data_IF_940609753079
#
_entry.id   IF_940609753079
#
_cell.length_a   1.000
_cell.length_b   1.000
_cell.length_c   1.000
_cell.angle_alpha   90.00
_cell.angle_beta   90.00
_cell.angle_gamma   90.00
#
_symmetry.space_group_name_H-M   'P 1'
#
loop_
_entity.id
_entity.type
_entity.pdbx_description
1 polymer ?
#
# COMPACT_ATOMS: atom_id res chain seq x y z
N UNK A 1 -34.90 -45.95 3.14
CA UNK A 1 -34.56 -45.13 2.15
C UNK A 1 -34.90 -43.60 2.11
N UNK A 2 -34.67 -43.10 2.66
CA UNK A 2 -35.57 -41.63 1.98
C UNK A 2 -34.17 -40.12 2.07
N UNK A 3 -34.14 -39.64 1.06
CA UNK A 3 -32.64 -39.18 0.62
C UNK A 3 -32.29 -38.00 1.09
N UNK A 4 -30.78 -37.34 1.05
CA UNK A 4 -30.20 -36.51 1.93
C UNK A 4 -30.18 -35.11 1.54
N UNK A 5 -31.13 -35.20 0.36
CA UNK A 5 -31.39 -33.82 -0.32
C UNK A 5 -31.61 -32.79 0.26
N UNK A 6 -33.12 -32.59 1.28
CA UNK A 6 -33.44 -31.48 1.76
C UNK A 6 -32.41 -31.37 2.85
N UNK A 7 -31.50 -31.58 3.69
CA UNK A 7 -30.68 -30.91 4.66
C UNK A 7 -29.64 -29.75 3.82
N UNK A 8 -29.43 -29.69 2.46
CA UNK A 8 -28.84 -28.93 1.97
C UNK A 8 -29.11 -27.30 1.29
N UNK A 9 -30.15 -27.45 1.21
CA UNK A 9 -31.25 -26.53 0.42
C UNK A 9 -31.51 -25.10 1.91
N UNK A 10 -31.31 -25.71 2.94
CA UNK A 10 -31.88 -24.85 4.07
C UNK A 10 -30.47 -24.35 4.47
N UNK A 11 -29.12 -24.45 4.07
CA UNK A 11 -27.82 -24.28 4.60
C UNK A 11 -27.17 -22.88 3.27
N UNK A 12 -28.38 -22.89 2.66
CA UNK A 12 -27.81 -21.84 1.41
C UNK A 12 -28.55 -20.72 2.09
N UNK A 13 -29.62 -20.84 2.01
CA UNK A 13 -30.74 -19.80 2.08
C UNK A 13 -29.82 -18.63 4.03
N UNK A 14 -29.50 -19.30 4.79
CA UNK A 14 -29.28 -19.19 5.69
C UNK A 14 -27.89 -18.11 5.27
N UNK A 15 -27.14 -18.64 4.36
CA UNK A 15 -25.86 -17.95 3.98
C UNK A 15 -25.94 -16.42 2.99
N UNK A 16 -27.68 -16.44 2.38
CA UNK A 16 -27.67 -15.34 1.45
C UNK A 16 -27.71 -13.92 2.44
N UNK A 17 -27.98 -14.23 3.27
CA UNK A 17 -28.31 -12.95 3.83
C UNK A 17 -26.73 -12.17 4.56
N UNK A 18 -25.95 -13.08 4.65
CA UNK A 18 -24.88 -12.65 5.07
C UNK A 18 -23.44 -11.94 4.00
N UNK A 19 -23.97 -11.29 2.77
CA UNK A 19 -22.95 -11.15 2.21
C UNK A 19 -22.95 -10.20 2.29
N UNK A 20 -22.89 -8.98 3.27
CA UNK A 20 -22.54 -7.41 3.42
C UNK A 20 -21.07 -7.31 4.25
N UNK A 21 -20.40 -8.55 4.34
CA UNK A 21 -19.08 -8.25 5.29
C UNK A 21 -18.10 -9.92 4.85
N UNK A 22 -17.82 -9.70 4.17
CA UNK A 22 -16.72 -10.90 3.22
C UNK A 22 -15.09 -10.31 3.48
N UNK A 23 -14.65 -10.38 4.83
CA UNK A 23 -13.04 -10.80 4.86
C UNK A 23 -12.85 -12.25 4.86
N UNK A 24 -12.80 -12.38 3.54
CA UNK A 24 -12.50 -13.77 3.08
C UNK A 24 -11.09 -13.87 2.53
N UNK A 25 -10.06 -14.19 3.02
CA UNK A 25 -8.39 -14.45 2.70
C UNK A 25 -8.73 -15.22 1.31
N UNK A 26 -8.38 -14.68 0.15
CA UNK A 26 -8.61 -15.97 -0.93
C UNK A 26 -7.15 -16.09 -1.16
N UNK A 27 -6.59 -17.13 -0.37
CA UNK A 27 -5.83 -17.97 -1.26
C UNK A 27 -5.72 -19.01 -2.29
N UNK A 28 -5.17 -18.75 -3.49
CA UNK A 28 -5.26 -19.64 -4.50
C UNK A 28 -6.49 -20.73 -5.08
N UNK A 29 -7.03 -19.70 -5.31
CA UNK A 29 -8.39 -19.99 -6.04
C UNK A 29 -8.86 -19.78 -7.47
N UNK A 30 -8.62 -20.43 -7.97
CA UNK A 30 -9.04 -20.77 -9.36
C UNK A 30 -10.46 -20.28 -9.73
N UNK A 31 -10.81 -19.51 -9.59
CA UNK A 31 -12.25 -18.39 -9.88
C UNK A 31 -13.26 -19.05 -10.75
N UNK A 32 -13.88 -19.77 -10.26
CA UNK A 32 -15.36 -20.23 -11.13
C UNK A 32 -15.95 -18.83 -12.16
N UNK A 33 -16.23 -19.07 -13.43
CA UNK A 33 -17.11 -18.25 -14.31
C UNK A 33 -18.31 -17.80 -13.53
N UNK A 34 -18.82 -18.08 -12.60
CA UNK A 34 -20.04 -17.94 -11.74
C UNK A 34 -20.04 -16.73 -10.75
N UNK A 35 -18.71 -17.04 -10.37
CA UNK A 35 -18.23 -15.67 -8.94
C UNK A 35 -17.80 -14.30 -9.92
N UNK A 36 -16.90 -14.74 -11.09
CA UNK A 36 -16.86 -13.23 -11.92
C UNK A 36 -18.47 -12.80 -12.31
N UNK A 37 -19.36 -13.29 -12.62
CA UNK A 37 -20.31 -13.04 -13.12
C UNK A 37 -21.31 -12.01 -11.65
N UNK A 38 -21.23 -12.76 -10.49
CA UNK A 38 -21.63 -12.18 -9.33
C UNK A 38 -20.83 -10.95 -8.69
N UNK A 39 -19.16 -11.04 -8.55
CA UNK A 39 -18.35 -9.43 -8.66
C UNK A 39 -18.89 -8.37 -9.80
N UNK A 40 -19.09 -8.59 -10.67
CA UNK A 40 -19.17 -7.86 -11.98
C UNK A 40 -20.33 -6.29 -11.66
N UNK A 41 -20.71 -6.39 -10.40
CA UNK A 41 -21.58 -5.37 -10.03
C UNK A 41 -20.90 -4.56 -8.60
N UNK A 42 -19.80 -5.56 -8.56
CA UNK A 42 -19.54 -4.52 -7.29
C UNK A 42 -18.60 -3.54 -7.70
N UNK A 43 -19.02 -2.14 -6.64
CA UNK A 43 -18.18 -0.86 -6.99
C UNK A 43 -16.88 -0.83 -6.26
N UNK A 44 -17.00 -1.54 -5.02
CA UNK A 44 -15.57 -1.65 -4.45
C UNK A 44 -15.25 -2.54 -4.35
N UNK A 45 -13.69 -2.90 -4.81
CA UNK A 45 -13.36 -4.42 -4.36
C UNK A 45 -11.92 -4.65 -3.82
N UNK A 46 -11.44 -5.42 -2.78
CA UNK A 46 -10.54 -5.27 -2.15
C UNK A 46 -9.79 -6.55 -2.05
N UNK A 47 -8.26 -6.42 -2.50
CA UNK A 47 -7.75 -7.98 -2.82
C UNK A 47 -6.28 -7.86 -1.94
N UNK A 48 -6.58 -8.84 -0.64
CA UNK A 48 -5.53 -8.58 0.24
C UNK A 48 -4.54 -10.21 0.19
N UNK A 49 -3.57 -9.66 0.86
CA UNK A 49 -2.57 -10.77 0.51
C UNK A 49 -2.42 -11.59 -0.83
N UNK A 50 -2.26 -11.07 -1.54
CA UNK A 50 -2.29 -11.70 -3.21
C UNK A 50 -1.11 -12.20 -3.58
N UNK A 51 -0.94 -13.67 -3.97
CA UNK A 51 -0.05 -13.69 -4.34
C UNK A 51 -0.14 -14.70 -5.75
N UNK A 52 0.48 -14.13 -6.77
CA UNK A 52 0.15 -14.25 -7.73
C UNK A 52 0.71 -15.16 -8.66
N UNK A 53 0.72 -16.34 -8.02
CA UNK A 53 1.64 -17.23 -8.78
C UNK A 53 0.48 -18.53 -9.60
N UNK A 54 0.09 -17.58 -10.81
CA UNK A 54 -0.38 -18.32 -12.33
C UNK A 54 -0.76 -17.54 -13.06
N UNK A 55 -1.09 -17.84 -14.46
CA UNK A 55 -1.54 -18.03 -15.47
C UNK A 55 -2.82 -17.73 -16.13
N UNK A 56 -3.06 -16.63 -15.55
CA UNK A 56 -4.44 -16.05 -15.52
C UNK A 56 -4.50 -15.31 -17.47
N UNK A 57 -4.71 -15.85 -18.14
CA UNK A 57 -4.73 -15.74 -19.99
C UNK A 57 -5.62 -14.82 -20.04
N UNK A 58 -6.78 -14.87 -19.63
CA UNK A 58 -8.42 -13.65 -19.45
C UNK A 58 -8.26 -12.51 -19.08
N UNK A 59 -8.43 -11.57 -19.84
CA UNK A 59 -9.00 -10.19 -19.10
C UNK A 59 -9.91 -10.40 -18.41
N UNK A 60 -9.90 -10.39 -16.49
CA UNK A 60 -11.05 -10.05 -15.84
C UNK A 60 -12.27 -9.07 -15.93
N UNK A 61 -12.95 -8.89 -15.88
CA UNK A 61 -14.03 -7.55 -16.53
C UNK A 61 -15.11 -7.63 -15.54
N UNK A 62 -14.62 -5.82 -14.47
CA UNK A 62 -15.74 -5.84 -13.57
C UNK A 62 -15.84 -4.12 -14.28
N UNK A 63 -17.36 -4.10 -14.91
CA UNK A 63 -17.82 -2.99 -15.59
C UNK A 63 -18.39 -1.83 -14.41
N UNK A 64 -18.66 -2.56 -13.21
CA UNK A 64 -19.51 -1.39 -12.46
C UNK A 64 -18.48 -0.92 -11.24
N UNK A 65 -17.02 -1.44 -11.36
CA UNK A 65 -16.19 -1.41 -10.61
C UNK A 65 -15.60 0.21 -10.26
N UNK A 66 -16.03 0.96 -9.30
CA UNK A 66 -15.57 2.25 -8.64
C UNK A 66 -13.97 2.70 -8.02
N UNK A 67 -14.08 1.53 -7.34
CA UNK A 67 -12.70 1.82 -6.22
C UNK A 67 -11.97 0.01 -6.21
N UNK A 68 -10.89 -0.03 -6.55
CA UNK A 68 -9.81 -0.78 -6.40
C UNK A 68 -8.81 -0.57 -5.55
N UNK A 69 -8.83 -1.38 -4.48
CA UNK A 69 -7.51 -1.70 -3.31
C UNK A 69 -6.78 -3.16 -3.45
N UNK A 70 -5.90 -3.56 -3.86
CA UNK A 70 -4.76 -4.76 -4.13
C UNK A 70 -3.83 -4.36 -2.90
N UNK A 71 -3.38 -5.28 -2.37
CA UNK A 71 -2.61 -5.58 -1.06
C UNK A 71 -1.66 -7.01 -1.43
N UNK A 72 -0.46 -6.83 -1.91
CA UNK A 72 0.17 -8.23 -2.01
C UNK A 72 1.16 -8.46 -0.80
N UNK A 73 1.37 -9.42 -0.82
CA UNK A 73 2.63 -10.63 0.57
C UNK A 73 3.62 -9.76 -0.68
N UNK A 74 4.57 -9.88 0.20
CA UNK A 74 6.12 -10.08 -0.25
C UNK A 74 6.41 -11.01 -0.96
N UNK A 75 6.69 -11.57 -2.25
CA UNK A 75 6.62 -12.84 -3.01
C UNK A 75 8.59 -13.19 -3.37
N UNK A 76 9.15 -13.49 -2.76
CA UNK A 76 10.24 -14.12 -2.62
C UNK A 76 10.65 -15.20 -3.65
N UNK A 77 9.83 -14.77 -5.01
CA UNK A 77 9.64 -15.96 -6.78
C UNK A 77 10.48 -14.88 -7.55
N UNK A 78 11.54 -15.66 -7.91
CA UNK A 78 12.67 -15.64 -9.17
C UNK A 78 11.85 -15.37 -10.37
N UNK A 79 10.66 -15.82 -10.26
CA UNK A 79 9.98 -15.83 -12.07
C UNK A 79 9.50 -14.61 -12.14
N UNK A 80 9.55 -13.98 -13.46
CA UNK A 80 8.91 -12.78 -13.82
C UNK A 80 7.41 -12.66 -13.54
N UNK A 81 6.82 -12.30 -12.58
CA UNK A 81 5.46 -11.76 -12.67
C UNK A 81 4.97 -11.60 -13.73
N UNK A 82 3.75 -11.93 -14.56
CA UNK A 82 2.98 -11.98 -15.46
C UNK A 82 1.99 -11.09 -15.09
N UNK A 83 1.66 -9.73 -15.96
CA UNK A 83 0.75 -9.10 -15.60
C UNK A 83 -0.59 -9.54 -15.50
N UNK A 84 -1.12 -8.92 -14.23
CA UNK A 84 -2.79 -9.39 -14.39
C UNK A 84 -3.97 -8.44 -15.15
N UNK A 85 -4.51 -8.52 -16.02
CA UNK A 85 -5.33 -7.76 -16.97
C UNK A 85 -6.41 -7.38 -16.53
N UNK A 86 -6.56 -6.54 -16.12
CA UNK A 86 -8.28 -6.22 -15.57
C UNK A 86 -8.76 -5.19 -16.42
N UNK A 87 -9.91 -5.32 -17.16
CA UNK A 87 -10.52 -4.58 -17.81
C UNK A 87 -11.98 -3.90 -16.81
N UNK A 88 -12.03 -2.55 -16.73
CA UNK A 88 -12.62 -1.97 -15.30
C UNK A 88 -12.70 -0.43 -16.42
N UNK A 89 -13.85 -0.14 -16.87
CA UNK A 89 -14.35 0.78 -17.76
C UNK A 89 -14.53 2.16 -16.58
N UNK A 90 -14.84 2.05 -15.59
CA UNK A 90 -15.60 2.73 -14.78
C UNK A 90 -14.98 2.99 -13.65
N UNK A 91 -13.62 2.51 -12.94
CA UNK A 91 -12.40 2.72 -12.31
C UNK A 91 -11.75 4.68 -11.92
N UNK A 92 -12.54 4.73 -11.03
CA UNK A 92 -12.27 5.69 -10.46
C UNK A 92 -10.88 6.15 -9.44
N UNK A 93 -10.60 5.30 -8.55
CA UNK A 93 -9.83 4.90 -7.74
C UNK A 93 -9.45 3.35 -7.42
N UNK A 94 -7.92 3.75 -7.44
CA UNK A 94 -7.22 2.66 -7.09
C UNK A 94 -5.96 3.12 -6.20
N UNK A 95 -5.86 2.11 -5.46
CA UNK A 95 -4.89 2.16 -4.25
C UNK A 95 -4.14 0.77 -4.18
N UNK A 96 -2.58 0.43 -4.21
CA UNK A 96 -1.91 -0.68 -4.35
C UNK A 96 -1.09 -0.34 -2.94
N UNK A 97 -1.29 -1.44 -2.54
CA UNK A 97 -0.21 -1.73 -0.94
C UNK A 97 1.14 -3.15 -1.46
N UNK A 98 2.01 -2.27 -1.60
CA UNK A 98 3.29 -3.57 -2.49
C UNK A 98 3.33 -3.17 -3.82
N UNK A 99 4.10 -4.29 -4.36
CA UNK A 99 4.41 -4.45 -5.91
C UNK A 99 4.26 -5.45 -6.83
N UNK A 100 3.51 -5.49 -7.75
CA UNK A 100 3.23 -6.49 -8.57
C UNK A 100 3.21 -6.09 -10.02
N UNK A 101 2.46 -6.67 -11.29
CA UNK A 101 2.44 -6.35 -12.23
C UNK A 101 1.18 -6.56 -12.66
N UNK A 102 0.15 -5.25 -13.12
CA UNK A 102 -1.14 -5.51 -13.46
C UNK A 102 -1.29 -4.26 -14.28
N UNK A 103 -1.98 -4.89 -15.56
CA UNK A 103 -2.39 -3.75 -16.28
C UNK A 103 -4.16 -3.57 -16.29
N UNK A 104 -3.97 -1.99 -16.10
CA UNK A 104 -5.87 -1.83 -15.96
C UNK A 104 -5.76 -0.75 -17.27
N UNK A 105 -7.14 -1.88 -17.81
CA UNK A 105 -7.82 -0.69 -18.52
C UNK A 105 -9.32 -0.07 -18.06
N UNK A 106 -9.07 1.28 -17.63
CA UNK A 106 -9.81 2.29 -16.90
C UNK A 106 -9.86 3.43 -17.73
N UNK A 107 -11.30 3.98 -18.04
CA UNK A 107 -11.41 5.20 -19.01
C UNK A 107 -10.78 6.20 -18.17
N UNK A 108 -11.08 6.40 -16.86
CA UNK A 108 -11.67 7.59 -16.02
C UNK A 108 -10.79 7.45 -14.92
N UNK A 109 -10.06 6.99 -14.66
CA UNK A 109 -9.28 6.77 -13.40
C UNK A 109 -8.75 7.79 -12.97
N UNK A 110 -9.14 8.75 -11.76
CA UNK A 110 -9.25 9.69 -11.24
C UNK A 110 -7.98 9.49 -9.87
N UNK A 111 -8.27 8.85 -9.08
CA UNK A 111 -7.34 8.90 -8.01
C UNK A 111 -6.35 7.40 -7.78
N UNK A 112 -5.42 7.74 -7.92
CA UNK A 112 -3.81 6.07 -7.67
C UNK A 112 -3.39 6.58 -6.53
N UNK A 113 -3.24 6.12 -5.54
CA UNK A 113 -2.57 5.62 -4.20
C UNK A 113 -1.18 5.07 -4.31
N UNK A 114 -0.06 5.10 -4.47
CA UNK A 114 0.85 3.72 -3.98
C UNK A 114 1.16 3.93 -3.00
N UNK A 115 1.31 2.41 -2.16
CA UNK A 115 1.81 2.53 -0.40
C UNK A 115 3.25 1.19 -0.72
N UNK A 116 4.07 1.53 0.01
CA UNK A 116 5.22 0.66 0.03
C UNK A 116 5.74 0.28 1.56
N UNK A 117 4.81 1.23 2.42
CA UNK A 117 5.01 1.36 4.01
C UNK A 117 5.03 0.09 4.29
N UNK A 118 6.34 -1.24 5.04
CA UNK A 118 6.54 -2.12 5.67
C UNK A 118 6.63 -2.90 5.12
N UNK A 119 6.64 -2.30 3.35
CA UNK A 119 6.75 -3.38 2.25
C UNK A 119 8.30 -4.45 2.45
N UNK A 120 9.33 -3.96 2.32
CA UNK A 120 10.84 -3.62 2.52
C UNK A 120 11.40 -4.76 4.10
N UNK A 121 11.42 -3.90 4.53
CA UNK A 121 11.04 -5.13 6.18
C UNK A 121 12.65 -4.79 6.42
N UNK A 122 13.67 -5.65 6.86
CA UNK A 122 14.66 -6.24 7.11
C UNK A 122 15.50 -5.88 5.70
N UNK A 123 14.86 -6.42 4.63
CA UNK A 123 15.70 -6.60 3.45
C UNK A 123 16.73 -5.59 3.05
N UNK A 124 18.21 -6.41 2.27
CA UNK A 124 19.30 -5.51 2.26
C UNK A 124 19.42 -4.90 1.11
N UNK A 125 19.78 -3.79 1.43
CA UNK A 125 19.61 -2.84 -0.05
C UNK A 125 20.06 -3.12 -1.30
N UNK A 126 21.08 -4.13 -1.56
CA UNK A 126 21.33 -5.08 -3.37
C UNK A 126 20.26 -5.12 -3.69
N UNK A 127 18.76 -5.83 -2.90
CA UNK A 127 17.89 -6.76 -3.33
C UNK A 127 17.06 -5.58 -3.26
N UNK A 128 16.19 -4.68 -2.45
CA UNK A 128 15.70 -3.51 -2.53
C UNK A 128 15.75 -2.72 -3.97
N UNK A 129 16.98 -2.38 -4.63
CA UNK A 129 16.80 -1.42 -5.79
C UNK A 129 16.50 -2.60 -7.06
N UNK A 130 16.26 -3.59 -6.72
CA UNK A 130 15.44 -4.53 -7.93
C UNK A 130 14.47 -4.02 -7.91
N UNK A 131 14.07 -4.14 -6.81
CA UNK A 131 12.33 -4.28 -6.43
C UNK A 131 12.07 -2.61 -6.55
N UNK A 132 12.67 -1.70 -6.47
CA UNK A 132 12.21 -0.23 -7.29
C UNK A 132 12.48 -0.04 -8.41
N UNK A 133 13.01 -1.15 -9.41
CA UNK A 133 13.34 -1.07 -11.18
C UNK A 133 11.85 -1.69 -10.89
N UNK A 134 11.21 -2.98 -10.42
CA UNK A 134 10.00 -3.69 -10.43
C UNK A 134 8.71 -2.46 -10.62
N UNK A 135 8.73 -1.84 -9.02
CA UNK A 135 7.78 -1.06 -8.89
C UNK A 135 7.71 0.52 -9.95
N UNK A 136 9.07 0.59 -10.41
CA UNK A 136 8.74 1.79 -11.45
C UNK A 136 8.08 0.75 -12.85
N UNK A 137 8.46 -0.06 -13.34
CA UNK A 137 7.57 -1.33 -14.37
C UNK A 137 5.89 -1.43 -13.94
N UNK A 138 5.91 -1.45 -12.86
CA UNK A 138 4.02 -1.15 -12.16
C UNK A 138 3.78 -0.02 -12.98
N UNK A 139 4.16 1.29 -12.32
CA UNK A 139 3.98 2.75 -13.16
C UNK A 139 3.70 3.04 -14.42
N UNK A 140 4.55 1.99 -15.12
CA UNK A 140 5.43 2.53 -16.32
C UNK A 140 3.37 1.76 -17.26
N UNK A 141 3.71 0.33 -16.60
CA UNK A 141 2.64 -0.56 -17.30
C UNK A 141 0.71 -0.80 -17.18
N UNK A 142 0.55 0.22 -16.02
CA UNK A 142 -0.58 0.20 -15.45
C UNK A 142 -1.61 1.13 -16.33
N UNK A 143 -1.54 1.83 -17.36
CA UNK A 143 -2.27 2.62 -17.86
C UNK A 143 -2.38 3.72 -17.73
N UNK A 144 -2.03 4.66 -16.74
CA UNK A 144 -1.84 5.92 -15.61
C UNK A 144 -1.99 7.21 -16.75
N UNK A 145 -2.37 6.99 -17.97
CA UNK A 145 -2.41 8.50 -18.86
C UNK A 145 -3.91 9.27 -18.56
N UNK A 146 -4.88 8.62 -17.99
CA UNK A 146 -5.96 9.12 -17.77
C UNK A 146 -5.82 10.22 -16.12
N UNK A 147 -4.43 9.40 -15.17
CA UNK A 147 -4.52 9.99 -14.23
C UNK A 147 -4.35 11.68 -13.54
N UNK A 148 -5.40 12.14 -12.56
CA UNK A 148 -5.40 13.54 -12.66
C UNK A 148 -5.03 13.58 -11.05
N UNK A 149 -4.84 12.72 -9.85
CA UNK A 149 -4.03 12.68 -8.98
C UNK A 149 -3.57 11.20 -8.55
N UNK A 150 -1.88 11.57 -8.54
CA UNK A 150 -1.33 10.45 -8.26
C UNK A 150 -0.50 10.33 -6.85
N UNK A 151 -0.89 10.06 -5.67
CA UNK A 151 -0.19 9.74 -4.11
C UNK A 151 0.58 8.80 -3.92
N UNK A 152 1.73 9.44 -2.91
CA UNK A 152 2.86 8.31 -2.79
C UNK A 152 2.87 8.50 -1.04
N UNK A 153 3.40 7.53 -0.63
CA UNK A 153 3.74 6.98 0.57
C UNK A 153 5.27 6.87 0.97
N UNK A 154 5.68 7.42 1.95
CA UNK A 154 7.55 8.17 2.24
C UNK A 154 8.18 6.82 0.99
N UNK A 155 7.65 5.85 1.69
CA UNK A 155 8.95 4.32 0.93
C UNK A 155 8.46 4.46 -0.34
N UNK A 156 7.39 4.91 -1.09
CA UNK A 156 7.10 4.80 -2.37
C UNK A 156 7.83 5.54 -3.34
N UNK A 157 8.01 7.28 -2.70
CA UNK A 157 8.69 8.21 -3.24
C UNK A 157 10.23 7.95 -2.63
N UNK A 158 10.39 7.03 -1.82
CA UNK A 158 11.97 7.07 -1.39
C UNK A 158 12.74 6.10 -2.37
N UNK A 159 11.75 5.05 -2.53
CA UNK A 159 12.33 3.66 -3.85
C UNK A 159 12.09 4.41 -5.01
N UNK A 160 11.22 5.34 -5.83
CA UNK A 160 11.31 6.02 -6.66
C UNK A 160 12.38 6.96 -7.02
N UNK A 161 12.60 7.52 -5.89
CA UNK A 161 14.10 8.41 -5.61
C UNK A 161 15.49 7.82 -5.83
N UNK A 162 15.61 7.04 -5.14
CA UNK A 162 16.80 5.91 -5.15
C UNK A 162 17.11 5.74 -6.64
N UNK A 163 16.29 4.96 -7.63
CA UNK A 163 16.46 5.00 -9.31
C UNK A 163 16.28 5.97 -9.71
N UNK A 164 16.55 6.98 -9.63
CA UNK A 164 16.24 8.73 -10.05
C UNK A 164 17.36 8.72 -11.42
N UNK A 165 18.15 7.84 -11.55
CA UNK A 165 19.28 8.00 -12.34
C UNK A 165 18.55 7.03 -14.08
N UNK A 166 17.95 5.91 -13.64
CA UNK A 166 17.43 5.26 -14.11
C UNK A 166 16.01 5.73 -15.01
N UNK A 167 15.55 6.30 -14.48
CA UNK A 167 14.16 7.43 -15.00
C UNK A 167 14.98 8.52 -16.15
N UNK A 168 16.01 8.54 -15.85
CA UNK A 168 16.55 9.86 -16.86
C UNK A 168 16.06 9.62 -18.41
N UNK A 169 15.43 10.62 -18.77
CA UNK A 169 15.23 10.29 -20.35
C UNK A 169 13.98 9.40 -20.84
N UNK A 170 13.27 9.06 -19.21
CA UNK A 170 12.08 8.20 -19.80
C UNK A 170 10.98 8.87 -19.45
N UNK A 171 10.15 9.05 -21.08
CA UNK A 171 9.02 9.46 -20.86
C UNK A 171 8.01 9.38 -19.58
N UNK A 172 7.10 10.56 -19.35
CA UNK A 172 6.45 10.33 -17.87
C UNK A 172 5.23 9.40 -18.74
N UNK A 173 4.44 8.91 -17.99
CA UNK A 173 3.25 8.08 -18.11
C UNK A 173 2.06 8.60 -17.97
N UNK A 174 1.84 9.77 -17.34
CA UNK A 174 1.05 10.45 -17.17
C UNK A 174 0.59 12.02 -17.53
N UNK A 175 -0.44 11.62 -18.45
CA UNK A 175 -1.02 12.99 -19.49
C UNK A 175 -1.54 14.13 -19.07
N UNK A 176 -2.77 13.35 -17.93
CA UNK A 176 -3.45 14.19 -17.50
C UNK A 176 -3.53 14.82 -15.79
N UNK A 177 -2.19 14.57 -15.37
CA UNK A 177 -2.11 14.76 -14.32
C UNK A 177 -2.57 16.48 -13.66
N UNK A 178 -3.45 16.10 -12.41
CA UNK A 178 -3.37 17.82 -11.98
C UNK A 178 -2.24 18.05 -10.25
N UNK A 179 -2.68 16.85 -9.80
CA UNK A 179 -1.43 16.94 -8.85
C UNK A 179 -0.92 15.32 -8.34
N UNK A 180 0.28 15.93 -7.71
CA UNK A 180 1.23 14.64 -7.03
C UNK A 180 1.54 14.56 -5.82
N UNK A 181 0.59 14.04 -4.85
CA UNK A 181 0.68 13.87 -3.47
C UNK A 181 2.00 13.32 -3.15
N UNK A 182 2.45 14.31 -2.34
CA UNK A 182 3.88 13.32 -1.58
C UNK A 182 3.50 14.03 0.25
N UNK A 183 4.23 13.15 1.11
CA UNK A 183 3.94 12.74 2.53
C UNK A 183 4.82 14.22 3.07
N UNK A 184 4.66 15.03 3.65
CA UNK A 184 5.27 15.94 4.35
C UNK A 184 6.58 16.04 4.44
N UNK A 185 7.13 15.22 4.76
CA UNK A 185 8.79 14.31 5.36
C UNK A 185 9.11 15.23 3.85
N UNK A 186 8.53 14.81 2.75
CA UNK A 186 9.32 14.71 1.30
C UNK A 186 9.46 16.17 0.71
N UNK A 187 9.93 17.04 0.64
CA UNK A 187 10.13 18.64 -0.14
C UNK A 187 9.80 18.69 -1.11
N UNK A 188 9.28 19.41 -1.95
CA UNK A 188 9.25 19.64 -3.38
C UNK A 188 10.79 19.62 -4.04
N UNK A 189 11.80 20.49 -3.49
CA UNK A 189 13.09 20.85 -3.30
C UNK A 189 13.89 19.43 -3.37
N UNK A 190 13.51 18.66 -2.41
CA UNK A 190 14.45 17.62 -2.13
C UNK A 190 14.29 16.13 -3.22
N UNK A 191 13.75 16.79 -4.24
CA UNK A 191 12.94 15.70 -5.68
C UNK A 191 13.91 15.67 -6.57
N UNK A 192 14.50 15.00 -7.19
CA UNK A 192 15.83 15.13 -7.79
C UNK A 192 15.10 15.25 -9.29
N UNK A 193 15.84 16.38 -9.99
CA UNK A 193 15.36 16.85 -11.75
C UNK A 193 14.86 15.82 -12.78
N UNK A 194 15.26 14.44 -12.82
CA UNK A 194 14.78 13.19 -13.48
C UNK A 194 13.44 12.50 -12.50
N UNK A 195 13.51 12.82 -11.38
CA UNK A 195 12.36 12.15 -10.74
C UNK A 195 11.41 12.80 -11.14
N UNK A 196 11.29 14.57 -10.90
CA UNK A 196 10.51 15.46 -11.09
C UNK A 196 9.93 15.24 -12.49
N UNK A 197 10.57 15.70 -13.66
CA UNK A 197 10.52 15.07 -15.13
C UNK A 197 9.72 13.90 -15.44
N UNK A 198 10.06 12.78 -14.21
CA UNK A 198 9.59 12.00 -14.99
C UNK A 198 8.36 11.64 -14.60
N UNK A 199 7.83 11.95 -13.42
CA UNK A 199 6.44 12.25 -12.60
C UNK A 199 5.54 13.68 -13.53
N UNK A 200 6.45 14.54 -13.70
CA UNK A 200 5.26 15.57 -14.35
C UNK A 200 5.41 16.05 -15.66
N UNK A 201 6.64 15.24 -16.81
CA UNK A 201 6.69 15.85 -17.87
C UNK A 201 5.85 15.58 -18.88
N UNK A 202 4.65 14.76 -18.64
CA UNK A 202 3.64 14.16 -19.25
C UNK A 202 2.30 15.63 -19.02
N UNK A 203 2.30 16.22 -18.07
CA UNK A 203 1.44 16.75 -17.65
C UNK A 203 1.83 18.90 -17.62
N UNK A 204 1.74 18.98 -17.89
CA UNK A 204 2.39 20.92 -18.02
C UNK A 204 2.21 21.48 -17.11
N UNK A 205 0.17 21.15 -16.53
CA UNK A 205 -0.49 21.77 -15.87
C UNK A 205 -0.13 21.09 -14.21
N UNK A 206 0.55 20.08 -14.35
CA UNK A 206 0.73 19.31 -13.02
C UNK A 206 1.51 19.63 -12.09
N UNK A 207 1.12 19.84 -10.77
CA UNK A 207 1.74 20.54 -9.64
C UNK A 207 2.25 19.55 -8.59
N UNK A 208 3.36 19.61 -8.04
CA UNK A 208 3.75 18.62 -6.64
C UNK A 208 2.98 19.43 -5.13
N UNK A 209 1.75 18.82 -4.50
CA UNK A 209 1.55 18.73 -3.09
C UNK A 209 2.34 18.25 -2.03
N UNK A 210 3.02 18.57 -1.20
CA UNK A 210 3.04 17.89 -0.67
C UNK A 210 1.65 18.41 0.49
N UNK A 211 1.43 17.33 1.91
CA UNK A 211 -0.23 16.79 2.27
C UNK A 211 -0.63 18.90 3.28
N UNK A 212 -0.05 19.60 2.77
CA UNK A 212 -0.62 21.24 2.69
C UNK A 212 -1.61 20.99 1.69
N UNK A 213 -2.82 20.93 1.67
CA UNK A 213 -3.91 21.41 1.06
C UNK A 213 -5.35 20.03 0.72
N UNK A 214 -5.31 19.92 2.03
CA UNK A 214 -7.22 19.83 2.04
C UNK A 214 -7.89 20.34 2.88
N UNK A 215 -8.44 21.49 1.82
CA UNK A 215 -9.47 22.40 1.99
C UNK A 215 -9.58 23.34 1.30
N UNK A 216 -9.53 23.54 -0.22
CA UNK A 216 -10.54 23.83 -1.15
C UNK A 216 -11.07 23.41 -2.50
N UNK A 217 -11.55 22.29 -2.71
CA UNK A 217 -12.62 22.41 -3.55
C UNK A 217 -13.69 23.56 -3.96
N UNK A 218 -13.04 24.41 -5.10
CA UNK A 218 -14.44 25.64 -5.84
C UNK A 218 -15.32 24.92 -5.56
N UNK A 219 -16.75 24.76 -4.72
CA UNK A 219 -17.87 24.84 -5.66
C UNK A 219 -18.47 26.83 -6.08
N UNK A 220 -18.37 26.40 -6.98
CA UNK A 220 -18.84 27.62 -8.05
C UNK A 220 -19.15 27.52 -9.32
N UNK A 221 -20.00 27.26 -9.67
CA UNK A 221 -21.16 27.58 -10.83
C UNK A 221 -22.48 26.82 -10.54
N UNK A 222 -23.41 27.57 -10.12
CA UNK A 222 -24.81 27.85 -10.93
C UNK A 222 -25.78 28.82 -10.77
N UNK A 223 -26.12 29.43 -11.89
CA UNK A 223 -26.26 31.29 -12.50
C UNK A 223 -27.69 31.25 -11.31
N UNK A 224 -27.84 32.14 -10.87
CA UNK A 224 -28.76 32.97 -10.71
C UNK A 224 -28.69 34.47 -11.04
N UNK A 225 -29.06 35.25 -12.19
CA UNK A 225 -29.24 36.40 -12.88
C UNK A 225 -30.06 37.07 -11.76
N UNK A 226 -30.25 38.07 -11.43
CA UNK A 226 -31.29 39.85 -11.52
C UNK A 226 -31.40 40.58 -11.02
N UNK A 227 -30.45 41.67 -11.78
CA UNK A 227 -30.81 43.17 -11.64
C UNK A 227 -31.38 43.93 -10.08
N UNK A 228 -30.59 44.76 -9.63
CA UNK A 228 -31.11 46.52 -10.65
C UNK A 228 -30.33 47.17 -9.93
N UNK A 229 -29.93 48.66 -10.46
CA UNK A 229 -30.02 49.64 -10.56
C UNK A 229 -29.49 50.00 -9.08
N UNK A 230 -28.11 51.24 -9.40
CA UNK A 230 -27.77 52.80 -9.90
C UNK A 230 -28.74 53.30 -8.79
N UNK A 231 -28.12 54.38 -8.03
CA UNK A 231 -28.15 55.85 -8.09
C UNK A 231 -26.76 56.23 -7.51
N UNK A 232 -26.04 57.15 -8.05
CA UNK A 232 -25.22 58.22 -7.42
C UNK A 232 -26.08 59.42 -6.57
N UNK A 233 -25.12 60.14 -5.87
CA UNK A 233 -24.84 61.69 -5.68
C UNK A 233 -26.08 61.81 -4.73
N UNK A 234 -25.41 63.14 -3.47
CA UNK A 234 -25.58 63.94 -3.31
C UNK A 234 -24.65 64.15 -2.02
N UNK A 235 -23.63 65.23 -2.75
CA UNK A 235 -23.29 66.01 -1.78
C UNK A 235 -23.68 67.31 -0.89
N UNK A 236 -23.02 67.89 -0.11
CA UNK A 236 -22.43 69.59 0.32
C UNK A 236 -21.64 69.44 1.40
N UNK A 237 -20.25 70.56 1.15
CA UNK A 237 -18.99 70.82 2.15
C UNK A 237 -20.37 71.49 3.16
N UNK A 238 -19.53 72.10 4.33
CA UNK A 238 -18.92 72.78 4.88
C UNK A 238 -18.34 73.21 6.08
N UNK A 239 -17.22 73.91 6.41
CA UNK A 239 -16.31 74.05 7.71
C UNK A 239 -15.46 73.30 8.53
N UNK A 240 -13.94 73.41 8.09
CA UNK A 240 -12.89 73.61 9.40
C UNK A 240 -12.90 75.05 9.72
N UNK A 241 -12.64 75.54 11.01
CA UNK A 241 -10.88 75.93 10.76
C UNK A 241 -9.91 74.74 12.16
N UNK A 242 -8.67 75.10 11.51
CA UNK A 242 -7.48 75.02 12.10
C UNK A 242 -7.27 74.35 13.57
N UNK A 243 -6.02 74.06 14.10
CA UNK A 243 -4.84 73.62 13.33
C UNK A 243 -3.92 73.35 14.58
N UNK A 244 -2.85 72.25 14.33
CA UNK A 244 -1.52 72.41 15.51
C UNK A 244 -0.80 71.30 14.56
N UNK A 245 0.11 72.13 14.33
CA UNK A 245 1.89 71.74 13.89
C UNK A 245 1.83 70.17 14.61
N UNK A 246 3.06 69.63 14.30
CA UNK A 246 3.73 68.32 14.67
C UNK A 246 4.14 66.93 14.10
N UNK A 247 5.14 67.33 13.29
CA UNK A 247 6.36 66.81 12.71
C UNK A 247 6.29 65.09 12.53
N UNK A 248 6.30 64.65 11.32
CA UNK A 248 6.70 63.84 10.77
C UNK A 248 7.98 63.29 11.69
N UNK A 249 8.25 61.70 11.76
CA UNK A 249 9.63 61.51 11.35
C UNK A 249 9.59 60.08 10.21
N UNK A 250 9.65 59.69 9.67
CA UNK A 250 10.15 58.35 8.89
C UNK A 250 9.52 56.82 8.81
N UNK A 251 8.77 56.81 7.90
CA UNK A 251 8.91 55.34 7.64
C UNK A 251 10.06 54.63 7.64
N UNK A 252 10.20 53.65 8.87
CA UNK A 252 10.84 52.38 8.50
C UNK A 252 9.78 51.73 8.26
N UNK A 253 10.04 51.23 6.71
CA UNK A 253 9.83 49.77 6.10
C UNK A 253 10.61 48.40 6.95
N UNK A 254 10.27 48.09 8.31
CA UNK A 254 10.58 46.92 8.42
C UNK A 254 9.54 45.99 8.58
N UNK A 255 10.15 44.74 7.83
CA UNK A 255 8.98 44.09 7.49
C UNK A 255 8.72 42.87 8.91
N UNK A 256 7.94 42.78 8.98
CA UNK A 256 7.23 41.98 10.13
C UNK A 256 6.11 40.90 9.54
N UNK A 257 6.44 40.10 8.97
CA UNK A 257 5.93 39.02 8.58
C UNK A 257 5.37 37.85 9.29
N UNK A 258 5.65 38.03 10.86
CA UNK A 258 5.72 36.81 11.25
C UNK A 258 4.65 36.01 12.29
N UNK A 259 3.85 37.21 12.42
CA UNK A 259 2.90 36.91 13.39
C UNK A 259 1.23 37.29 12.94
N UNK A 260 0.48 36.22 13.29
CA UNK A 260 -0.97 36.42 12.61
C UNK A 260 -2.14 36.87 14.27
N UNK A 261 -3.26 37.38 13.88
CA UNK A 261 -3.80 37.71 14.84
C UNK A 261 -4.86 36.48 15.20
N UNK A 262 -5.22 36.33 16.19
CA UNK A 262 -5.78 35.09 17.00
C UNK A 262 -6.87 35.47 18.24
N UNK A 263 -8.03 35.50 17.60
CA UNK A 263 -9.38 36.17 18.81
C UNK A 263 -8.68 37.74 19.45
N UNK A 264 -7.85 38.78 19.02
CA UNK A 264 -7.12 39.62 19.23
C UNK A 264 -5.70 39.62 19.87
N UNK A 265 -5.36 38.25 19.89
CA UNK A 265 -3.61 37.98 20.45
C UNK A 265 -3.01 37.85 19.43
N UNK A 266 -1.98 38.73 19.19
CA UNK A 266 -1.01 38.16 18.00
C UNK A 266 0.26 37.59 18.35
N UNK A 267 -0.16 35.85 17.57
CA UNK A 267 0.55 34.90 18.12
C UNK A 267 1.36 34.17 16.41
N UNK A 268 2.04 33.42 16.38
CA UNK A 268 2.87 33.69 15.55
C UNK A 268 2.27 33.02 14.32
N UNK A 269 2.45 33.26 13.10
CA UNK A 269 1.33 32.97 11.77
C UNK A 269 0.95 32.08 11.46
N UNK A 270 2.11 31.22 12.06
CA UNK A 270 1.94 29.41 11.64
C UNK A 270 1.18 28.48 12.58
N UNK A 271 0.51 29.58 13.52
CA UNK A 271 0.10 28.82 15.00
C UNK A 271 -1.87 29.12 14.87
N UNK A 272 -1.78 29.93 14.20
CA UNK A 272 -2.94 30.39 14.04
C UNK A 272 -4.24 29.47 13.55
N UNK A 273 -3.77 28.55 12.88
CA UNK A 273 -4.69 27.52 11.72
C UNK A 273 -4.44 26.22 12.95
N UNK A 274 -3.34 25.85 13.67
CA UNK A 274 -3.39 24.89 15.19
C UNK A 274 -4.23 25.87 16.19
N UNK A 275 -4.16 26.72 16.62
CA UNK A 275 -5.14 27.54 17.60
C UNK A 275 -7.05 27.45 17.07
N UNK A 276 -7.05 27.33 15.93
CA UNK A 276 -8.27 27.07 15.27
C UNK A 276 -8.90 25.72 15.11
N UNK A 277 -7.71 25.12 15.14
CA UNK A 277 -8.49 23.20 15.18
C UNK A 277 -8.49 23.46 16.10
N UNK A 278 -7.67 23.50 17.29
CA UNK A 278 -8.11 22.76 18.56
C UNK A 278 -9.11 23.87 19.37
N UNK A 279 -9.78 24.98 19.00
CA UNK A 279 -10.77 25.53 19.10
C UNK A 279 -12.09 24.65 18.99
N UNK A 280 -11.95 24.03 17.51
CA UNK A 280 -12.77 23.51 17.32
C UNK A 280 -12.97 22.30 17.76
N UNK A 281 -12.25 21.29 18.02
CA UNK A 281 -11.69 20.26 18.53
C UNK A 281 -12.63 19.77 20.34
N UNK A 282 -11.58 20.56 21.06
CA UNK A 282 -11.54 20.92 22.12
C UNK A 282 -11.75 22.44 22.73
N UNK A 283 -12.83 23.09 22.89
CA UNK A 283 -13.13 24.63 22.76
C UNK A 283 -12.88 25.02 24.28
N UNK A 284 -13.16 23.66 25.39
CA UNK A 284 -12.81 23.87 26.75
C UNK A 284 -11.86 24.40 26.86
N UNK A 285 -10.35 24.42 26.13
CA UNK A 285 -8.73 24.38 26.38
C UNK A 285 -9.03 25.76 26.14
N UNK A 286 -9.74 27.15 26.36
CA UNK A 286 -9.72 28.32 25.87
C UNK A 286 -10.78 29.20 27.50
N UNK A 287 -11.73 28.16 27.83
CA UNK A 287 -13.42 28.73 28.70
C UNK A 287 -12.32 29.16 29.58
N UNK A 288 -11.72 29.12 30.05
CA UNK A 288 -10.75 29.82 31.41
C UNK A 288 -9.74 31.03 31.46
N UNK A 289 -9.30 30.92 29.74
CA UNK A 289 -8.37 32.02 29.06
C UNK A 289 -8.55 33.41 29.71
N UNK A 290 -7.77 33.81 30.73
CA UNK A 290 -8.47 34.89 31.04
C UNK A 290 -7.57 36.13 30.49
N UNK A 291 -8.39 37.60 29.51
CA UNK A 291 -8.09 38.45 28.98
C UNK A 291 -7.09 39.25 29.95
N UNK A 292 -6.73 39.27 31.15
CA UNK A 292 -6.32 40.81 31.53
C UNK A 292 -5.20 41.11 31.56
N UNK A 293 -4.15 40.64 31.07
CA UNK A 293 -2.80 41.09 30.32
C UNK A 293 -2.77 40.65 29.01
N UNK A 294 -2.95 41.46 27.99
CA UNK A 294 -2.38 40.70 26.60
C UNK A 294 -0.68 40.14 26.14
N UNK A 295 -0.21 40.74 26.77
CA UNK A 295 1.17 40.52 26.81
C UNK A 295 1.21 39.18 27.40
N UNK A 296 0.94 38.72 28.36
CA UNK A 296 1.06 37.33 29.13
C UNK A 296 0.12 36.34 28.06
N UNK A 297 -0.55 36.61 28.07
CA UNK A 297 -1.52 35.96 27.21
C UNK A 297 -0.77 35.63 25.79
N UNK A 298 -0.29 36.35 25.13
CA UNK A 298 0.63 35.92 23.79
C UNK A 298 1.77 35.30 24.08
N UNK A 299 2.36 35.20 25.26
CA UNK A 299 3.40 34.54 25.73
C UNK A 299 2.96 32.93 25.77
N UNK A 300 2.20 33.07 26.62
CA UNK A 300 1.02 31.83 27.02
C UNK A 300 1.01 30.80 25.94
N UNK A 301 -0.41 31.59 24.77
CA UNK A 301 -0.74 30.86 23.66
C UNK A 301 0.64 30.51 22.57
N UNK A 302 1.71 31.29 22.24
CA UNK A 302 2.44 30.79 21.61
C UNK A 302 3.47 29.60 22.31
N UNK A 303 3.30 29.65 23.92
CA UNK A 303 4.13 28.38 24.50
C UNK A 303 3.36 27.13 24.13
N UNK A 304 1.88 27.56 24.46
CA UNK A 304 1.25 26.32 24.23
C UNK A 304 1.09 25.37 22.93
N UNK A 305 1.14 26.66 21.74
CA UNK A 305 1.12 26.13 20.26
C UNK A 305 2.33 25.66 19.91
N UNK A 306 3.50 26.01 20.80
CA UNK A 306 5.29 25.45 20.34
C UNK A 306 4.93 23.68 20.93
N UNK A 307 4.68 24.04 22.37
CA UNK A 307 4.58 22.46 23.06
C UNK A 307 3.42 21.72 22.45
N UNK A 308 2.23 21.47 22.04
CA UNK A 308 1.53 21.06 21.08
C UNK A 308 1.93 20.75 19.78
N UNK A 309 2.38 22.01 18.91
CA UNK A 309 2.99 21.59 17.84
C UNK A 309 4.48 20.44 17.60
N UNK A 310 5.43 20.74 18.55
CA UNK A 310 6.28 19.81 18.54
C UNK A 310 6.26 18.60 19.15
N UNK A 311 4.81 18.56 20.09
CA UNK A 311 4.82 17.05 21.14
C UNK A 311 3.71 16.47 19.34
N UNK A 312 3.12 17.22 18.62
CA UNK A 312 2.53 15.87 17.99
C UNK A 312 3.24 15.55 16.31
N UNK A 313 4.87 15.72 16.54
CA UNK A 313 5.88 15.95 15.44
C UNK A 313 6.68 14.53 16.23
N UNK A 314 7.20 14.58 17.25
CA UNK A 314 7.63 13.61 18.09
C UNK A 314 7.36 12.13 17.28
N UNK A 315 8.12 11.62 16.88
CA UNK A 315 7.97 10.03 16.91
C UNK A 315 7.68 9.01 18.36
N UNK A 316 6.92 7.94 18.20
CA UNK A 316 6.64 7.22 19.42
C UNK A 316 7.77 6.43 19.66
N UNK A 317 9.04 6.53 18.60
CA UNK A 317 10.61 5.52 18.50
C UNK A 317 11.34 6.64 19.59
N UNK A 318 10.90 7.89 19.34
CA UNK A 318 11.88 8.71 19.94
C UNK A 318 11.63 9.11 21.43
N UNK A 319 10.32 8.95 21.78
CA UNK A 319 9.41 9.13 23.35
C UNK A 319 10.80 8.37 24.49
N UNK A 320 11.44 9.21 25.24
CA UNK A 320 11.58 8.87 26.32
C UNK A 320 11.21 9.08 27.85
N UNK A 321 11.17 8.71 29.02
CA UNK A 321 10.72 9.01 30.01
C UNK A 321 10.79 10.46 30.39
N UNK A 322 11.89 10.90 30.17
CA UNK A 322 12.27 12.39 30.65
C UNK A 322 11.90 13.50 29.51
N UNK A 323 11.36 13.47 28.17
CA UNK A 323 10.45 14.11 27.16
C UNK A 323 9.55 14.45 27.76
N UNK A 324 8.54 13.00 28.28
CA UNK A 324 7.17 13.28 29.07
C UNK A 324 7.10 14.01 30.23
N UNK A 325 8.38 13.76 30.74
CA UNK A 325 7.92 14.64 32.29
C UNK A 325 7.91 16.03 32.11
N UNK A 326 9.18 16.48 30.62
CA UNK A 326 9.15 17.92 30.51
C UNK A 326 8.03 18.60 29.78
N UNK A 327 7.28 17.69 28.86
CA UNK A 327 5.66 17.97 28.45
C UNK A 327 4.83 17.63 29.55
N UNK A 328 4.78 17.51 30.52
CA UNK A 328 3.89 17.27 31.57
C UNK A 328 4.24 18.68 32.44
N UNK A 329 5.10 18.97 32.34
CA UNK A 329 5.68 20.10 33.51
C UNK A 329 4.94 21.32 32.70
N UNK A 330 5.36 21.41 31.47
CA UNK A 330 4.77 22.33 30.35
C UNK A 330 3.33 22.44 29.90
N UNK A 331 2.76 21.30 30.32
CA UNK A 331 1.22 21.84 30.21
C UNK A 331 0.30 21.69 31.53
N UNK A 332 1.28 21.35 32.75
CA UNK A 332 0.84 21.61 34.04
C UNK A 332 0.99 23.43 34.33
N UNK A 333 2.51 24.04 34.00
CA UNK A 333 2.43 25.08 33.71
C UNK A 333 1.18 25.84 33.19
N UNK A 334 0.86 25.52 32.09
CA UNK A 334 -0.24 26.17 30.90
C UNK A 334 -1.44 26.27 31.46
N UNK A 335 -2.15 24.75 32.50
CA UNK A 335 -3.51 24.38 33.14
C UNK A 335 -3.38 25.80 34.39
N UNK A 336 -2.23 25.72 34.89
CA UNK A 336 -2.29 27.26 35.95
C UNK A 336 -2.53 28.37 35.43
N UNK A 337 -1.73 28.59 33.98
CA UNK A 337 -2.39 29.96 33.03
C UNK A 337 -4.22 29.72 32.52
N UNK A 338 -4.59 29.03 32.99
CA UNK A 338 -6.08 28.81 32.81
C UNK A 338 -6.33 27.99 30.99
N UNK A 339 -5.16 27.21 30.62
CA UNK A 339 -6.04 26.28 29.76
C UNK A 339 -6.46 24.79 30.38
N UNK A 340 -7.48 24.63 29.70
CA UNK A 340 -7.55 23.19 29.58
C UNK A 340 -7.14 22.34 28.65
N UNK A 341 -5.34 21.90 29.16
CA UNK A 341 -5.37 21.07 28.57
C UNK A 341 -5.62 19.62 29.26
N UNK A 342 -6.09 18.82 29.75
CA UNK A 342 -6.49 17.32 30.42
C UNK A 342 -6.50 16.70 28.82
N UNK A 343 -7.05 16.70 27.56
CA UNK A 343 -6.93 15.72 26.28
C UNK A 343 -5.61 15.78 26.31
N UNK A 344 -4.39 16.48 26.27
CA UNK A 344 -3.22 15.90 25.95
C UNK A 344 -2.67 15.59 26.90
N UNK A 345 -2.44 16.14 28.39
CA UNK A 345 -1.95 15.31 29.28
C UNK A 345 -2.84 13.61 29.38
N UNK A 346 -3.92 13.95 28.80
CA UNK A 346 -4.41 12.29 28.97
C UNK A 346 -3.70 11.36 27.85
N UNK A 347 -3.49 12.14 26.57
CA UNK A 347 -3.05 11.61 25.57
C UNK A 347 -1.19 10.90 25.94
N UNK A 348 -0.34 11.98 26.70
CA UNK A 348 1.06 11.67 27.41
C UNK A 348 0.41 10.43 28.48
N UNK A 349 -0.25 10.44 29.27
CA UNK A 349 0.07 9.51 30.14
C UNK A 349 -0.29 7.93 29.52
N UNK A 350 -1.57 8.09 28.32
CA UNK A 350 -1.41 6.86 27.41
C UNK A 350 -0.42 6.40 26.84
N UNK A 351 0.81 7.43 26.63
CA UNK A 351 1.54 7.13 25.93
C UNK A 351 2.45 6.11 26.93
N UNK A 352 3.08 6.72 27.58
CA UNK A 352 3.62 6.02 29.29
C UNK A 352 3.11 4.87 29.60
N UNK A 353 1.88 4.55 29.36
CA UNK A 353 1.31 3.47 29.45
C UNK A 353 2.11 2.20 28.46
N UNK A 354 1.86 3.43 27.25
CA UNK A 354 2.39 2.28 26.14
C UNK A 354 3.64 1.77 25.78
N UNK A 355 4.47 2.59 26.08
CA UNK A 355 5.73 2.59 26.10
C UNK A 355 6.16 1.91 27.69
N UNK A 356 6.07 2.09 28.81
CA UNK A 356 6.96 1.74 29.92
C UNK A 356 6.19 1.05 31.09
N UNK A 357 4.67 1.15 30.79
CA UNK A 357 4.10 0.20 31.75
C UNK A 357 3.63 -1.18 31.27
N UNK A 358 3.83 -1.28 30.18
CA UNK A 358 2.55 -2.71 28.91
C UNK A 358 4.11 -2.97 28.25
N UNK A 359 4.80 -3.82 28.12
CA UNK A 359 5.84 -4.17 27.33
C UNK A 359 5.58 -5.22 26.17
N UNK A 360 3.78 -4.73 25.89
CA UNK A 360 3.51 -5.57 24.53
C UNK A 360 4.02 -5.04 23.48
N UNK A 361 4.99 -3.97 23.39
CA UNK A 361 5.33 -3.38 21.88
C UNK A 361 6.84 -4.21 22.06
N UNK A 362 7.75 -4.57 22.74
CA UNK A 362 8.59 -4.92 23.18
C UNK A 362 8.27 -6.70 22.66
N UNK A 363 7.29 -7.39 23.13
CA UNK A 363 7.09 -8.41 23.37
C UNK A 363 6.37 -9.41 21.97
N UNK A 364 5.69 -8.17 21.36
CA UNK A 364 5.10 -8.07 19.76
C UNK A 364 6.09 -7.95 18.92
N UNK A 365 7.70 -7.50 18.75
CA UNK A 365 8.70 -7.57 18.23
C UNK A 365 9.48 -8.95 18.41
N UNK A 366 9.25 -9.22 19.14
CA UNK A 366 10.23 -10.46 19.77
C UNK A 366 9.48 -12.10 19.11
N UNK A 367 8.20 -11.70 19.28
CA UNK A 367 7.19 -12.53 18.25
C UNK A 367 7.45 -12.43 17.00
N UNK A 368 7.25 -11.23 16.05
CA UNK A 368 7.89 -10.96 14.97
C UNK A 368 8.80 -11.28 14.46
N UNK A 369 10.23 -10.90 15.27
CA UNK A 369 11.78 -11.74 14.62
C UNK A 369 11.16 -13.21 15.11
N UNK A 370 10.51 -13.80 15.72
CA UNK A 370 10.55 -15.39 15.82
C UNK A 370 9.87 -16.13 14.68
N UNK A 371 8.70 -15.45 14.24
CA UNK A 371 7.91 -15.80 13.05
C UNK A 371 8.80 -15.72 11.50
N UNK A 372 9.47 -14.61 11.60
CA UNK A 372 10.17 -14.42 10.53
C UNK A 372 11.45 -15.59 10.37
N UNK A 373 12.24 -16.00 11.55
CA UNK A 373 13.14 -16.76 11.35
C UNK A 373 12.48 -18.35 11.47
N UNK A 374 11.45 -18.52 12.00
CA UNK A 374 10.66 -20.03 11.66
C UNK A 374 10.11 -20.25 9.95
N UNK A 375 9.51 -18.70 9.31
CA UNK A 375 10.14 -18.47 8.11
C UNK A 375 10.63 -18.66 7.54
N UNK A 376 11.81 -18.41 7.72
CA UNK A 376 13.11 -18.82 6.93
C UNK A 376 13.36 -20.21 6.80
N UNK A 377 12.98 -21.31 8.30
CA UNK A 377 13.56 -22.21 8.12
C UNK A 377 12.26 -23.31 7.25
N UNK A 378 11.54 -22.38 7.35
CA UNK A 378 10.20 -23.59 6.65
C UNK A 378 10.88 -23.58 4.92
N UNK A 379 11.19 -22.32 4.89
CA UNK A 379 11.49 -22.01 2.96
C UNK A 379 12.65 -23.16 2.76
N UNK A 380 13.78 -22.89 3.73
CA UNK A 380 14.52 -24.00 3.72
C UNK A 380 14.30 -25.31 3.66
N UNK A 381 13.15 -26.04 4.42
CA UNK A 381 12.84 -27.40 4.27
C UNK A 381 12.02 -27.38 2.96
N UNK A 382 11.22 -26.73 2.70
CA UNK A 382 10.36 -26.57 1.42
C UNK A 382 11.85 -27.03 0.07
N UNK A 383 12.87 -26.43 0.30
CA UNK A 383 14.22 -26.17 -0.55
C UNK A 383 14.66 -27.91 -0.90
N UNK A 384 14.74 -28.33 0.70
CA UNK A 384 15.15 -29.77 0.78
C UNK A 384 14.14 -30.67 0.32
N UNK A 385 12.52 -30.56 0.35
CA UNK A 385 11.83 -31.24 0.34
C UNK A 385 11.60 -31.63 -1.86
N UNK A 386 11.81 -30.20 -2.29
CA UNK A 386 11.61 -29.96 -3.75
C UNK A 386 13.20 -31.15 -4.87
N UNK A 387 14.44 -30.85 -3.76
CA UNK A 387 15.19 -31.15 -3.85
C UNK A 387 15.63 -32.97 -4.13
N UNK A 388 14.83 -33.63 -2.85
CA UNK A 388 14.71 -34.97 -2.97
C UNK A 388 13.08 -35.54 -3.64
N UNK A 389 12.71 -34.84 -3.87
CA UNK A 389 11.41 -35.26 -5.48
C UNK A 389 12.16 -35.38 -6.71
N UNK A 390 13.30 -33.91 -6.79
CA UNK A 390 13.44 -34.48 -8.35
C UNK A 390 14.77 -35.15 -8.51
N UNK A 391 14.97 -36.05 -7.57
CA UNK A 391 16.22 -37.28 -7.04
C UNK A 391 14.95 -38.33 -7.01
N UNK A 392 13.64 -38.31 -6.43
CA UNK A 392 12.73 -39.84 -6.85
C UNK A 392 12.40 -40.09 -8.13
N UNK A 393 12.44 -38.51 -8.95
CA UNK A 393 11.97 -38.84 -10.29
C UNK A 393 13.05 -39.29 -11.42
N UNK A 394 14.59 -38.81 -10.98
CA UNK A 394 15.42 -39.68 -11.60
C UNK A 394 15.22 -40.59 -11.17
N UNK A 395 15.36 -41.27 -10.26
CA UNK A 395 15.45 -42.66 -9.67
C UNK A 395 14.32 -43.46 -10.36
N UNK A 396 13.12 -42.82 -10.46
CA UNK A 396 12.04 -43.68 -11.48
C UNK A 396 12.18 -43.49 -12.88
N UNK A 397 12.89 -42.62 -13.55
CA UNK A 397 13.47 -42.49 -15.05
C UNK A 397 14.34 -43.55 -15.20
N UNK A 398 14.89 -44.13 -14.87
CA UNK A 398 16.53 -44.60 -13.93
C UNK A 398 15.65 -46.70 -13.94
N UNK A 399 14.35 -46.66 -13.24
CA UNK A 399 14.07 -48.26 -13.51
C UNK A 399 12.64 -48.16 -14.53
N UNK A 400 12.83 -47.35 -15.15
CA UNK A 400 11.81 -47.35 -16.23
C UNK A 400 12.83 -47.91 -17.45
N UNK A 401 13.67 -47.13 -17.45
CA UNK A 401 15.06 -47.54 -18.80
C UNK A 401 15.48 -49.26 -18.55
N UNK A 402 15.53 -49.46 -17.16
CA UNK A 402 15.65 -50.57 -16.94
C UNK A 402 15.15 -51.63 -16.87
N UNK A 403 13.82 -51.87 -17.12
CA UNK A 403 12.93 -52.56 -17.21
C UNK A 403 12.28 -52.55 -19.05
N UNK A 404 12.84 -51.40 -19.55
CA UNK A 404 12.99 -51.31 -20.99
C UNK A 404 14.08 -52.20 -21.92
N UNK A 405 15.35 -52.29 -20.99
CA UNK A 405 16.14 -52.92 -21.77
C UNK A 405 15.68 -54.62 -21.08
N UNK A 406 15.14 -54.83 -19.80
CA UNK A 406 14.95 -55.88 -19.75
C UNK A 406 13.67 -56.95 -20.40
N UNK A 407 12.71 -55.90 -20.59
CA UNK A 407 11.97 -56.47 -21.97
C UNK A 407 12.75 -56.87 -22.86
N UNK A 408 13.30 -55.63 -23.62
CA UNK A 408 14.15 -56.21 -24.96
C UNK A 408 14.94 -57.69 -24.98
N UNK A 409 15.78 -57.49 -23.85
CA UNK A 409 16.23 -58.86 -23.19
C UNK A 409 15.51 -60.28 -23.24
N UNK A 410 13.96 -60.25 -22.68
CA UNK A 410 12.96 -61.23 -22.67
C UNK A 410 13.03 -61.78 -24.26
N UNK A 411 12.96 -60.27 -24.68
CA UNK A 411 12.28 -60.56 -26.25
C UNK A 411 13.07 -61.27 -27.41
N UNK A 412 14.07 -60.70 -26.94
CA UNK A 412 15.57 -61.81 -28.18
C UNK A 412 15.87 -62.92 -27.83
N UNK A 413 15.28 -63.31 -26.26
CA UNK A 413 15.50 -64.57 -25.67
C UNK A 413 14.55 -65.46 -26.35
N UNK A 414 13.60 -64.95 -26.43
CA UNK A 414 12.18 -65.76 -27.24
C UNK A 414 12.34 -65.79 -28.70
N UNK A 415 12.64 -64.72 -29.55
CA UNK A 415 12.99 -65.29 -30.53
C UNK A 415 14.86 -66.31 -30.76
N UNK A 416 15.15 -66.16 -29.90
CA UNK A 416 16.58 -67.26 -30.01
C UNK A 416 16.06 -68.72 -29.69
N UNK A 417 14.96 -68.30 -28.59
CA UNK A 417 14.21 -69.99 -28.75
C UNK A 417 13.40 -70.45 -29.54
N UNK A 418 12.86 -69.91 -30.37
CA UNK A 418 12.46 -70.16 -31.77
C UNK A 418 13.05 -70.47 -32.71
N UNK A 419 14.31 -69.59 -33.01
CA UNK A 419 14.84 -69.98 -34.05
C UNK A 419 15.74 -71.45 -33.48
N UNK A 420 16.14 -72.14 -32.30
CA UNK A 420 16.24 -72.99 -32.16
C UNK A 420 15.30 -74.30 -32.05
N UNK A 421 14.02 -74.09 -31.66
CA UNK A 421 13.01 -74.91 -32.28
C UNK A 421 12.52 -75.29 -33.90
N UNK A 422 13.26 -74.10 -34.40
CA UNK A 422 12.71 -74.69 -35.93
C UNK A 422 14.23 -75.36 -36.15
N UNK A 423 15.09 -75.01 -35.99
CA UNK A 423 16.11 -75.82 -36.38
C UNK A 423 16.54 -76.78 -35.98
N UNK A 424 16.27 -77.43 -34.61
CA UNK A 424 16.48 -78.86 -33.93
C UNK A 424 15.12 -79.43 -33.22
N UNK A 425 13.86 -79.17 -33.69
CA UNK A 425 12.89 -79.61 -32.86
C UNK A 425 12.50 -79.40 -31.28
N UNK A 426 11.57 -79.53 -31.02
CA UNK A 426 11.42 -79.25 -29.10
C UNK A 426 12.40 -79.84 -28.52
N UNK A 427 13.13 -80.98 -28.92
CA UNK A 427 14.27 -81.00 -28.11
C UNK A 427 15.61 -80.60 -27.89
N UNK A 428 15.37 -79.51 -28.96
CA UNK A 428 16.76 -78.51 -29.15
C UNK A 428 16.83 -77.69 -27.95
N UNK A 429 15.13 -76.88 -27.91
CA UNK A 429 15.03 -76.09 -26.99
C UNK A 429 14.73 -76.79 -25.48
N UNK A 430 14.64 -77.68 -24.81
CA UNK A 430 14.76 -78.78 -23.86
C UNK A 430 16.14 -79.01 -23.04
N UNK A 431 16.91 -78.98 -24.48
CA UNK A 431 18.53 -79.22 -24.08
C UNK A 431 19.37 -78.05 -23.63
N UNK A 432 18.70 -76.46 -24.72
CA UNK A 432 18.63 -74.95 -24.31
C UNK A 432 18.24 -75.05 -23.20
N UNK A 433 17.13 -74.99 -22.43
CA UNK A 433 16.76 -75.03 -20.67
C UNK A 433 17.81 -75.46 -20.15
N UNK A 434 19.03 -76.46 -20.33
CA UNK A 434 19.50 -77.27 -19.41
C UNK A 434 18.90 -78.81 -19.10
N UNK A 435 18.03 -79.15 -19.92
CA UNK A 435 17.44 -80.45 -19.72
C UNK A 435 18.09 -81.43 -20.21
N UNK A 436 19.04 -81.75 -20.04
CA UNK A 436 19.82 -83.36 -20.84
C UNK A 436 19.07 -84.36 -21.05
N UNK A 437 18.36 -84.96 -19.29
CA UNK A 437 17.76 -86.62 -19.41
C UNK A 437 16.85 -86.74 -19.71
N UNK A 438 15.30 -85.84 -20.15
CA UNK A 438 13.72 -86.05 -19.97
C UNK A 438 13.50 -87.12 -21.05
N UNK A 439 14.14 -86.82 -23.06
CA UNK A 439 13.37 -88.11 -23.66
C UNK A 439 14.34 -89.26 -24.02
N UNK A 440 15.30 -89.77 -23.08
CA UNK A 440 15.75 -90.59 -22.89
C UNK A 440 14.67 -91.79 -22.02
N UNK A 441 13.41 -91.25 -21.30
CA UNK A 441 13.09 -92.10 -20.61
C UNK A 441 10.99 -92.12 -21.27
N UNK A 442 10.89 -91.42 -22.65
CA UNK A 442 10.01 -91.31 -23.04
C UNK A 442 9.40 -92.70 -23.72
N UNK A 443 8.94 -93.86 -23.34
CA UNK A 443 8.71 -94.75 -24.29
C UNK A 443 7.38 -94.62 -25.04
N UNK A 444 7.15 -95.08 -26.31
CA UNK A 444 6.29 -94.64 -27.10
C UNK A 444 5.25 -95.21 -26.84
#
# INVERSE_FOLDING_TARGET
>A
MRSPVKKKVRNIKDKEDRISSLHDDLDDVDMPESVITKLGNLQNFALTSVDFKGNIAAPIYFPQLLNLYIRTCHSDSSRPIRPIKLSTPNLCNFTSVGIFRISLKARHLENVNFKLQGWFGNMEWIYRQQYYLEFWHMLSELGLGSVKNLTFDFESIKALSAISKELRGRPSPFHNLKYVKLPHEYTESSISKSLKSYLLGGSSTATVVTTLFWNTIPHTEEHVVKDSSVNADRGKDVHAPVGEMGKDPVSSSVGNRDFGLWRGHKVNSEFVYLLDRIMLKYPETFENFTKNNKKLCTVNLNMFCTSVNDFTKISMTEVDSEMLVEYKDAFAYLQNKGFNVSWVVSRLDYIEHLRFSNPLIPELYLIDCRINDDKSKLQELQACVNHAKSKLENLQARVDDANSKLQDVQTRRAEKLRAIEKAFGTMGTKLAFGFIGDDLLSSP
#
